data_IF_057589963541
#
_entry.id   IF_057589963541
#
_cell.length_a   1.000
_cell.length_b   1.000
_cell.length_c   1.000
_cell.angle_alpha   90.00
_cell.angle_beta   90.00
_cell.angle_gamma   90.00
#
_symmetry.space_group_name_H-M   'P 1'
#
loop_
_entity.id
_entity.type
_entity.pdbx_description
1 polymer ?
#
# COMPACT_ATOMS: atom_id res chain seq x y z
N UNK A 1 20.60 13.45 -39.23
CA UNK A 1 20.45 14.69 -38.37
C UNK A 1 20.38 14.50 -36.61
N UNK A 2 19.38 13.50 -35.80
CA UNK A 2 19.34 13.19 -34.71
C UNK A 2 20.29 12.28 -34.08
N UNK A 3 20.80 11.21 -35.18
CA UNK A 3 21.98 10.13 -34.43
C UNK A 3 23.11 10.56 -33.85
N UNK A 4 23.75 11.13 -34.39
CA UNK A 4 24.88 12.06 -33.38
C UNK A 4 24.76 12.74 -32.37
N UNK A 5 23.53 13.37 -32.11
CA UNK A 5 23.11 13.54 -30.81
C UNK A 5 22.56 12.90 -29.86
N UNK A 6 22.00 11.66 -30.33
CA UNK A 6 21.64 10.60 -29.79
C UNK A 6 23.21 9.79 -29.30
N UNK A 7 23.87 9.48 -30.07
CA UNK A 7 24.67 8.71 -29.79
C UNK A 7 26.02 9.57 -28.58
N UNK A 8 25.66 10.85 -28.54
CA UNK A 8 26.62 11.44 -27.60
C UNK A 8 25.35 11.55 -26.47
N UNK A 9 24.28 11.93 -26.19
CA UNK A 9 23.48 11.25 -25.08
C UNK A 9 23.56 10.03 -24.17
N UNK A 10 23.61 9.05 -24.81
CA UNK A 10 23.44 7.99 -24.70
C UNK A 10 25.16 7.71 -24.11
N UNK A 11 25.86 7.67 -24.61
CA UNK A 11 27.36 7.62 -24.15
C UNK A 11 27.73 8.62 -22.91
N UNK A 12 27.20 9.62 -22.67
CA UNK A 12 27.11 10.71 -21.59
C UNK A 12 27.01 9.83 -20.32
N UNK A 13 27.56 9.54 -18.99
CA UNK A 13 27.04 9.10 -18.06
C UNK A 13 26.80 10.09 -16.83
N UNK A 14 26.86 11.32 -17.20
CA UNK A 14 26.46 12.67 -16.65
C UNK A 14 24.58 12.74 -16.82
N UNK A 15 24.09 11.45 -17.46
CA UNK A 15 22.73 12.13 -17.40
C UNK A 15 21.98 10.51 -17.12
N UNK A 16 20.77 10.45 -16.82
CA UNK A 16 20.01 9.19 -16.86
C UNK A 16 19.11 8.55 -18.00
N UNK A 17 20.03 8.83 -19.28
CA UNK A 17 19.70 8.15 -20.24
C UNK A 17 20.19 6.68 -20.65
N UNK A 18 19.47 5.80 -20.46
CA UNK A 18 19.53 4.36 -20.73
C UNK A 18 20.98 4.12 -19.44
N UNK A 19 20.44 4.15 -18.15
CA UNK A 19 21.47 3.73 -16.78
C UNK A 19 21.86 2.63 -17.24
N UNK A 20 23.20 2.25 -16.97
CA UNK A 20 23.73 0.83 -16.67
C UNK A 20 23.05 -0.13 -15.87
N UNK A 21 23.38 -1.61 -16.11
CA UNK A 21 22.15 -2.02 -15.21
C UNK A 21 23.00 -3.41 -15.28
N UNK A 22 22.89 -4.49 -14.03
CA UNK A 22 23.81 -5.40 -13.62
C UNK A 22 22.45 -6.64 -12.63
N UNK A 23 23.21 -7.20 -12.18
CA UNK A 23 22.40 -8.58 -11.45
C UNK A 23 21.53 -8.12 -10.47
N UNK A 24 21.65 -6.87 -10.24
CA UNK A 24 20.29 -6.33 -8.79
C UNK A 24 19.47 -5.46 -9.62
N UNK A 25 19.91 -4.83 -10.83
CA UNK A 25 18.41 -4.35 -11.90
C UNK A 25 17.61 -5.60 -12.22
N UNK A 26 18.56 -6.64 -12.80
CA UNK A 26 17.83 -8.27 -12.55
C UNK A 26 16.76 -9.07 -12.50
N UNK A 27 17.51 -8.62 -10.83
CA UNK A 27 16.44 -9.17 -9.95
C UNK A 27 15.42 -8.42 -9.67
N UNK A 28 15.60 -7.67 -9.56
CA UNK A 28 14.02 -6.48 -9.22
C UNK A 28 13.10 -6.44 -10.21
N UNK A 29 13.30 -6.22 -11.39
CA UNK A 29 12.90 -6.46 -13.14
C UNK A 29 12.07 -7.93 -12.81
N UNK A 30 12.15 -8.96 -12.48
CA UNK A 30 12.04 -10.01 -12.64
C UNK A 30 10.49 -9.96 -11.23
N UNK A 31 10.82 -9.43 -9.70
CA UNK A 31 10.38 -9.28 -9.15
C UNK A 31 8.82 -7.96 -9.13
N UNK A 32 8.91 -7.13 -10.45
CA UNK A 32 8.09 -6.27 -10.98
C UNK A 32 7.41 -7.16 -12.25
N UNK A 33 8.10 -7.67 -12.37
CA UNK A 33 7.13 -8.96 -13.34
C UNK A 33 6.48 -9.76 -12.68
N UNK A 34 7.31 -10.68 -11.31
CA UNK A 34 6.12 -10.86 -10.28
C UNK A 34 4.98 -10.48 -9.98
N UNK A 35 4.69 -8.90 -9.70
CA UNK A 35 3.74 -8.23 -9.29
C UNK A 35 2.39 -8.14 -10.64
N UNK A 36 3.55 -7.70 -11.87
CA UNK A 36 2.41 -7.63 -13.22
C UNK A 36 1.86 -8.49 -13.20
N UNK A 37 2.50 -9.96 -13.45
CA UNK A 37 1.36 -11.20 -13.62
C UNK A 37 0.54 -11.48 -12.81
N UNK A 38 0.89 -11.69 -11.13
CA UNK A 38 0.11 -11.37 -9.92
C UNK A 38 -1.30 -10.90 -10.01
N UNK A 39 -1.01 -9.52 -10.63
CA UNK A 39 -1.92 -7.93 -10.30
C UNK A 39 -2.91 -8.67 -11.24
N UNK A 40 -2.41 -8.58 -12.53
CA UNK A 40 -3.29 -9.34 -13.93
C UNK A 40 -3.98 -10.80 -13.83
N UNK A 41 -3.42 -11.23 -12.86
CA UNK A 41 -4.14 -12.75 -12.48
C UNK A 41 -5.39 -12.34 -12.08
N UNK A 42 -5.19 -11.79 -11.26
CA UNK A 42 -6.38 -11.44 -9.64
C UNK A 42 -7.44 -10.84 -10.69
N UNK A 43 -7.20 -9.63 -11.40
CA UNK A 43 -8.18 -9.19 -12.40
C UNK A 43 -8.56 -9.65 -13.13
N UNK A 44 -7.95 -10.32 -14.06
CA UNK A 44 -8.89 -11.34 -15.36
C UNK A 44 -9.39 -12.25 -14.68
N UNK A 45 -9.12 -13.60 -13.31
CA UNK A 45 -9.81 -14.23 -12.70
C UNK A 45 -11.22 -13.86 -12.37
N UNK A 46 -10.84 -12.39 -11.68
CA UNK A 46 -12.26 -11.68 -11.04
C UNK A 46 -13.07 -11.29 -11.95
N UNK A 47 -12.72 -10.71 -13.55
CA UNK A 47 -13.95 -10.60 -14.34
C UNK A 47 -13.96 -12.25 -14.89
N UNK A 48 -13.13 -13.40 -15.40
CA UNK A 48 -13.84 -13.63 -16.37
C UNK A 48 -14.67 -14.74 -15.79
N UNK A 49 -14.51 -15.16 -13.99
CA UNK A 49 -15.45 -15.71 -13.23
C UNK A 49 -16.38 -14.92 -12.73
N UNK A 50 -16.72 -13.73 -13.40
CA UNK A 50 -17.92 -13.05 -12.36
C UNK A 50 -19.00 -13.42 -12.98
N UNK A 51 -19.43 -14.29 -14.00
CA UNK A 51 -20.58 -14.53 -14.63
C UNK A 51 -21.19 -15.60 -13.29
N UNK A 52 -20.28 -16.45 -12.98
CA UNK A 52 -20.39 -17.77 -12.31
C UNK A 52 -19.22 -18.45 -12.39
N UNK A 53 -18.51 -19.08 -11.37
CA UNK A 53 -17.69 -20.33 -11.33
C UNK A 53 -18.67 -21.72 -10.61
N UNK A 54 -17.65 -22.69 -10.53
CA UNK A 54 -18.10 -24.08 -10.53
C UNK A 54 -18.38 -24.02 -8.58
N UNK A 55 -18.31 -23.10 -8.02
CA UNK A 55 -18.23 -23.19 -6.79
C UNK A 55 -19.62 -22.21 -6.16
N UNK A 56 -20.06 -21.17 -6.91
CA UNK A 56 -21.20 -20.62 -7.18
C UNK A 56 -21.66 -20.06 -8.52
N UNK A 57 -22.41 -20.96 -9.42
CA UNK A 57 -22.86 -21.10 -11.03
C UNK A 57 -23.55 -19.56 -11.46
N UNK A 58 -24.54 -19.39 -10.57
CA UNK A 58 -25.19 -17.68 -10.47
C UNK A 58 -24.81 -17.06 -10.17
N UNK A 59 -24.00 -16.42 -9.80
CA UNK A 59 -23.26 -15.20 -9.36
C UNK A 59 -23.16 -14.45 -9.99
N UNK A 60 -23.81 -13.92 -11.49
CA UNK A 60 -24.35 -12.84 -12.01
C UNK A 60 -25.65 -12.59 -11.45
N UNK A 61 -26.31 -13.28 -10.80
CA UNK A 61 -27.53 -12.65 -10.24
C UNK A 61 -27.88 -12.34 -8.89
N UNK A 62 -26.51 -11.68 -8.61
CA UNK A 62 -26.11 -11.56 -7.19
C UNK A 62 -25.49 -9.66 -7.47
N UNK A 63 -25.26 -9.60 -9.05
CA UNK A 63 -24.06 -8.26 -9.48
C UNK A 63 -22.35 -8.50 -8.66
N UNK A 64 -22.10 -7.40 -8.69
CA UNK A 64 -20.68 -7.04 -8.80
C UNK A 64 -20.77 -7.27 -7.82
N UNK A 65 -20.97 -6.48 -6.33
CA UNK A 65 -20.53 -6.63 -5.22
C UNK A 65 -21.25 -7.16 -3.90
N UNK A 66 -20.85 -8.09 -3.21
CA UNK A 66 -21.71 -9.00 -2.43
C UNK A 66 -21.08 -9.20 -1.29
N UNK A 67 -21.31 -9.78 -0.12
CA UNK A 67 -20.45 -10.32 0.78
C UNK A 67 -20.11 -11.70 0.70
N UNK A 68 -20.33 -12.49 0.11
CA UNK A 68 -20.17 -13.97 0.73
C UNK A 68 -21.96 -14.55 0.02
N UNK A 69 -21.72 -15.90 -0.21
CA UNK A 69 -22.50 -17.17 -0.35
C UNK A 69 -22.77 -17.87 0.61
N UNK A 70 -22.72 -17.62 1.97
CA UNK A 70 -22.87 -17.97 3.04
C UNK A 70 -21.68 -18.83 3.59
N UNK A 71 -21.66 -19.68 4.34
CA UNK A 71 -20.40 -20.37 4.86
C UNK A 71 -20.42 -21.92 4.46
N UNK A 72 -21.68 -22.29 4.11
CA UNK A 72 -22.08 -23.40 3.43
C UNK A 72 -20.88 -23.62 2.35
N UNK A 73 -20.74 -25.05 1.49
CA UNK A 73 -19.76 -25.90 0.36
C UNK A 73 -18.15 -25.41 0.72
N UNK A 74 -18.03 -25.40 1.97
CA UNK A 74 -16.63 -24.70 2.57
C UNK A 74 -16.89 -23.35 2.69
N UNK A 75 -17.41 -22.62 2.49
CA UNK A 75 -17.15 -21.08 2.63
C UNK A 75 -16.93 -20.18 1.09
N UNK A 76 -17.62 -18.82 0.89
CA UNK A 76 -17.57 -18.14 0.19
C UNK A 76 -17.50 -17.15 0.29
N UNK A 77 -15.97 -16.94 1.45
CA UNK A 77 -15.70 -15.27 1.46
C UNK A 77 -14.74 -14.59 0.25
N UNK A 78 -14.90 -13.99 0.02
CA UNK A 78 -14.36 -13.21 -1.02
C UNK A 78 -14.42 -13.08 -2.53
N UNK A 79 -15.73 -13.72 -2.48
CA UNK A 79 -16.05 -14.64 -3.46
C UNK A 79 -16.43 -13.34 -5.46
N UNK A 80 -17.17 -12.47 -4.52
CA UNK A 80 -17.66 -11.75 -5.74
C UNK A 80 -16.57 -10.92 -6.44
N UNK A 81 -16.72 -10.19 -7.46
CA UNK A 81 -15.71 -9.97 -8.28
C UNK A 81 -15.10 -8.62 -7.65
N UNK A 82 -15.92 -7.47 -6.95
CA UNK A 82 -15.60 -6.75 -6.21
C UNK A 82 -14.73 -6.90 -5.26
N UNK A 83 -14.40 -8.54 -4.28
CA UNK A 83 -13.45 -8.76 -3.93
C UNK A 83 -12.35 -9.00 -4.65
N UNK A 84 -12.27 -9.84 -5.79
CA UNK A 84 -11.13 -9.42 -6.90
C UNK A 84 -10.19 -8.53 -6.90
N UNK A 85 -11.47 -7.22 -7.10
CA UNK A 85 -10.99 -5.73 -7.21
C UNK A 85 -9.89 -4.97 -5.63
N UNK A 86 -10.44 -5.93 -4.67
CA UNK A 86 -10.21 -5.47 -3.81
C UNK A 86 -8.59 -5.88 -3.20
N UNK A 87 -8.68 -7.52 -3.55
CA UNK A 87 -7.34 -8.18 -3.74
C UNK A 87 -6.17 -7.25 -4.44
N UNK A 88 -6.58 -7.08 -5.63
CA UNK A 88 -6.16 -6.82 -6.82
C UNK A 88 -5.10 -5.45 -6.17
N UNK A 89 -6.03 -4.62 -5.34
CA UNK A 89 -5.38 -3.44 -4.77
C UNK A 89 -4.16 -3.78 -4.41
N UNK A 90 -4.25 -4.61 -3.22
CA UNK A 90 -2.70 -4.77 -2.56
C UNK A 90 -1.63 -5.02 -3.25
N UNK A 91 -1.73 -5.92 -4.22
CA UNK A 91 -0.44 -6.51 -5.17
C UNK A 91 -0.44 -5.22 -6.19
N UNK A 92 -1.21 -4.16 -6.52
CA UNK A 92 -1.16 -2.93 -7.30
C UNK A 92 -0.06 -2.37 -6.41
N UNK A 93 -0.83 -1.85 -5.27
CA UNK A 93 0.23 -1.10 -4.36
C UNK A 93 1.58 -1.60 -3.75
N UNK A 94 1.78 -3.17 -4.00
CA UNK A 94 3.09 -3.79 -3.09
C UNK A 94 3.76 -3.26 -4.91
N UNK A 95 3.25 -3.92 -5.86
CA UNK A 95 3.96 -3.92 -7.22
C UNK A 95 4.56 -2.67 -7.70
N UNK A 96 3.74 -1.35 -7.20
CA UNK A 96 3.92 -0.10 -7.74
C UNK A 96 5.61 0.22 -6.51
N UNK A 97 5.03 -0.06 -5.75
CA UNK A 97 5.89 -0.20 -4.32
C UNK A 97 7.51 -0.53 -4.58
N UNK A 98 7.33 -1.51 -5.25
CA UNK A 98 9.01 -2.25 -5.66
C UNK A 98 9.71 -1.49 -6.72
N UNK A 99 8.54 -1.12 -7.88
CA UNK A 99 8.99 -0.26 -8.93
C UNK A 99 9.79 1.12 -8.80
N UNK A 100 9.02 1.69 -7.69
CA UNK A 100 9.29 2.99 -6.91
C UNK A 100 10.65 3.17 -6.20
N UNK A 101 10.61 1.77 -5.40
CA UNK A 101 11.46 1.52 -4.38
C UNK A 101 12.86 1.56 -5.27
N UNK A 102 13.22 0.79 -6.50
CA UNK A 102 13.84 0.13 -7.32
C UNK A 102 14.54 1.54 -7.95
N UNK A 103 12.94 2.23 -8.84
CA UNK A 103 13.78 3.81 -9.63
C UNK A 103 14.55 4.33 -8.00
N UNK A 104 13.63 4.99 -7.13
CA UNK A 104 14.26 5.72 -6.14
C UNK A 104 15.57 5.40 -5.59
N UNK A 105 16.11 4.16 -5.22
CA UNK A 105 17.41 4.09 -4.68
C UNK A 105 18.60 4.09 -5.57
N UNK A 106 18.03 3.82 -7.66
CA UNK A 106 18.42 3.79 -7.89
C UNK A 106 19.53 5.45 -8.50
N UNK A 107 18.80 5.99 -8.87
CA UNK A 107 18.66 7.77 -8.29
C UNK A 107 19.37 8.08 -7.33
N UNK A 108 19.30 7.36 -6.11
CA UNK A 108 19.74 8.12 -5.16
C UNK A 108 21.50 8.03 -5.28
N UNK A 109 21.96 6.49 -5.66
CA UNK A 109 23.02 6.08 -5.29
C UNK A 109 23.89 7.01 -6.47
N UNK A 110 23.22 7.20 -7.84
CA UNK A 110 23.88 7.74 -9.06
C UNK A 110 23.92 9.56 -8.50
N UNK A 111 22.85 9.97 -8.04
CA UNK A 111 22.96 11.35 -7.37
C UNK A 111 24.11 11.83 -6.47
N UNK A 112 24.93 10.96 -5.67
CA UNK A 112 25.57 10.73 -4.34
C UNK A 112 27.06 10.00 -5.08
N UNK A 113 27.00 9.73 -6.81
CA UNK A 113 28.34 9.40 -6.83
C UNK A 113 28.69 7.94 -6.76
N UNK A 114 27.67 6.96 -6.09
CA UNK A 114 28.37 6.16 -5.39
C UNK A 114 27.55 4.82 -6.01
N UNK A 115 27.68 4.25 -7.20
CA UNK A 115 26.71 3.32 -7.85
C UNK A 115 27.19 1.97 -7.30
N UNK A 116 28.46 1.91 -6.98
CA UNK A 116 28.80 0.63 -6.23
C UNK A 116 27.81 0.12 -4.87
N UNK A 117 27.20 1.10 -4.22
CA UNK A 117 26.37 0.44 -3.68
C UNK A 117 25.54 -0.17 -4.35
N UNK A 118 24.54 0.22 -4.98
CA UNK A 118 23.23 -0.11 -5.34
C UNK A 118 23.79 -1.56 -5.93
N UNK A 119 25.27 -1.43 -7.13
CA UNK A 119 25.09 -2.83 -7.47
C UNK A 119 25.36 -3.94 -6.50
N UNK A 120 26.30 -3.47 -5.32
CA UNK A 120 26.47 -5.09 -4.68
C UNK A 120 25.57 -5.24 -3.45
N UNK A 121 24.51 -3.91 -3.01
CA UNK A 121 23.30 -4.13 -1.78
C UNK A 121 22.07 -4.86 -2.62
N UNK A 122 21.89 -4.45 -3.69
CA UNK A 122 20.63 -4.68 -4.17
C UNK A 122 20.65 -5.88 -4.93
N UNK A 123 21.51 -6.99 -4.58
CA UNK A 123 21.63 -8.31 -4.61
C UNK A 123 20.87 -9.17 -3.77
N UNK A 124 20.21 -8.74 -2.15
CA UNK A 124 19.84 -9.41 -1.42
C UNK A 124 19.01 -8.50 -0.80
N UNK A 125 18.19 -9.32 -0.12
CA UNK A 125 16.76 -8.19 0.53
C UNK A 125 17.51 -7.17 1.78
N UNK A 126 18.70 -7.77 2.50
CA UNK A 126 19.04 -6.97 3.59
C UNK A 126 19.46 -5.74 3.39
N UNK A 127 20.28 -5.53 2.05
CA UNK A 127 20.56 -4.23 1.27
C UNK A 127 19.54 -3.09 1.16
N UNK A 128 18.58 -3.85 0.78
CA UNK A 128 17.35 -2.92 0.61
C UNK A 128 16.90 -2.41 1.99
N UNK A 129 16.53 -3.15 2.96
CA UNK A 129 16.77 -2.78 4.40
C UNK A 129 17.22 -1.70 4.79
N UNK A 130 19.05 -2.23 4.70
CA UNK A 130 19.74 -1.32 5.40
C UNK A 130 20.18 -0.54 4.88
N UNK A 131 20.49 -0.28 3.22
CA UNK A 131 20.84 0.85 2.84
C UNK A 131 19.78 1.68 1.91
N UNK A 132 19.16 0.91 2.18
CA UNK A 132 17.74 1.79 1.31
C UNK A 132 17.36 2.33 2.58
N UNK A 133 16.45 1.56 2.90
CA UNK A 133 14.82 2.16 4.31
C UNK A 133 16.02 2.76 5.13
N UNK A 134 16.63 1.76 6.31
CA UNK A 134 16.77 2.78 7.40
C UNK A 134 18.09 3.51 7.04
N UNK A 135 19.10 3.49 6.54
CA UNK A 135 20.18 4.45 6.17
C UNK A 135 19.28 5.69 5.35
N UNK A 136 18.64 5.78 4.31
CA UNK A 136 17.70 7.19 4.36
C UNK A 136 16.63 7.50 4.93
N UNK A 137 16.54 7.03 6.01
CA UNK A 137 15.41 7.40 6.80
C UNK A 137 15.68 8.53 7.84
N UNK A 138 17.25 8.69 7.49
CA UNK A 138 18.45 8.98 8.92
C UNK A 138 17.66 11.05 9.03
N UNK A 139 17.40 11.32 7.82
CA UNK A 139 17.43 12.60 8.52
C UNK A 139 15.37 13.12 8.20
N UNK A 140 15.51 11.78 7.84
CA UNK A 140 13.66 11.92 7.90
C UNK A 140 13.04 12.05 9.16
N UNK A 141 13.77 10.63 10.27
CA UNK A 141 13.09 10.76 11.36
C UNK A 141 13.58 11.98 12.50
N UNK A 142 14.57 12.33 12.03
CA UNK A 142 15.40 13.58 12.48
C UNK A 142 14.74 15.30 12.41
N UNK A 143 13.70 14.81 11.48
CA UNK A 143 13.24 16.22 10.66
C UNK A 143 12.75 17.04 12.16
N UNK A 144 12.27 15.97 13.66
CA UNK A 144 12.39 16.91 14.91
C UNK A 144 12.99 15.90 15.95
N UNK A 145 13.29 16.64 17.36
CA UNK A 145 13.76 15.83 17.58
C UNK A 145 13.68 16.61 19.40
N UNK A 146 14.28 16.04 20.72
CA UNK A 146 14.40 16.85 21.72
C UNK A 146 14.85 17.97 21.45
N UNK A 147 16.02 18.50 21.10
CA UNK A 147 16.90 19.42 20.72
C UNK A 147 16.40 20.64 19.85
N UNK A 148 15.34 20.35 18.94
CA UNK A 148 14.73 21.23 17.97
C UNK A 148 14.03 20.40 16.82
N UNK A 149 13.56 21.16 15.65
CA UNK A 149 12.83 21.12 14.72
C UNK A 149 13.87 21.33 13.51
N UNK A 150 13.39 21.32 12.75
CA UNK A 150 13.93 21.74 11.01
C UNK A 150 12.52 21.80 10.00
N UNK A 151 12.89 21.47 8.75
CA UNK A 151 11.73 22.03 7.77
C UNK A 151 11.48 20.67 7.24
N UNK A 152 12.20 19.45 7.82
CA UNK A 152 11.42 17.90 7.37
C UNK A 152 10.74 17.59 8.45
N UNK A 153 10.03 18.67 9.36
CA UNK A 153 9.40 18.16 10.40
C UNK A 153 7.81 17.77 10.00
N UNK A 154 7.43 18.43 8.95
CA UNK A 154 6.23 18.43 8.58
C UNK A 154 5.93 16.53 7.55
N UNK A 155 7.13 16.48 7.06
CA UNK A 155 6.99 15.22 6.92
C UNK A 155 7.36 13.53 7.68
N UNK A 156 8.37 14.39 8.70
CA UNK A 156 8.39 13.36 10.15
C UNK A 156 6.86 12.87 10.19
N UNK A 157 6.33 14.09 10.60
CA UNK A 157 4.95 13.73 11.62
C UNK A 157 4.19 13.00 10.52
N UNK A 158 3.99 13.56 8.85
CA UNK A 158 3.31 12.51 7.82
C UNK A 158 3.58 11.24 7.95
N UNK A 159 5.02 10.80 8.10
CA UNK A 159 5.47 9.70 7.58
C UNK A 159 5.25 8.56 8.93
N UNK A 160 4.56 9.40 10.12
CA UNK A 160 4.17 8.68 11.60
C UNK A 160 2.89 8.74 11.16
N UNK A 161 2.01 9.72 10.58
CA UNK A 161 0.53 9.66 10.56
C UNK A 161 0.02 8.84 9.81
N UNK A 162 1.23 8.53 8.21
CA UNK A 162 0.84 7.49 7.12
C UNK A 162 0.97 6.09 8.17
N UNK A 163 2.04 5.79 8.61
CA UNK A 163 2.20 4.60 9.78
C UNK A 163 1.01 4.32 10.45
N UNK A 164 0.19 5.07 11.28
CA UNK A 164 -1.27 5.20 11.68
C UNK A 164 -2.21 4.85 11.37
N UNK A 165 -2.48 5.35 10.19
CA UNK A 165 -3.41 4.91 9.30
C UNK A 165 -3.30 3.83 8.77
N UNK A 166 -2.28 3.71 8.16
CA UNK A 166 -2.18 1.83 7.35
C UNK A 166 -2.08 0.95 8.67
N UNK A 167 -1.62 1.21 9.64
CA UNK A 167 -2.53 0.54 10.66
C UNK A 167 -3.62 0.54 11.46
N UNK A 168 -4.47 1.58 11.05
CA UNK A 168 -5.70 1.63 11.44
C UNK A 168 -6.59 0.84 10.34
N UNK A 169 -6.21 0.89 8.95
CA UNK A 169 -6.41 -0.20 8.26
C UNK A 169 -7.10 -1.51 8.42
N UNK A 170 -5.75 -2.04 9.26
CA UNK A 170 -5.39 -3.23 9.52
C UNK A 170 -6.29 -3.84 10.66
N UNK A 171 -7.29 -2.88 11.55
CA UNK A 171 -8.38 -3.05 12.18
C UNK A 171 -9.67 -3.64 11.33
N UNK A 172 -9.89 -3.10 10.47
CA UNK A 172 -11.15 -3.18 9.61
C UNK A 172 -10.79 -4.59 8.69
N UNK A 173 -9.07 -5.17 8.04
CA UNK A 173 -9.04 -6.02 6.93
C UNK A 173 -8.80 -7.32 8.28
N UNK A 174 -8.64 -7.10 9.25
CA UNK A 174 -8.53 -8.45 10.38
C UNK A 174 -9.92 -8.46 10.89
N UNK A 175 -10.27 -8.21 12.60
CA UNK A 175 -11.62 -8.37 12.61
C UNK A 175 -12.93 -7.79 11.33
N UNK A 176 -13.36 -9.09 11.46
CA UNK A 176 -14.81 -8.88 11.01
C UNK A 176 -15.79 -8.50 11.52
N UNK A 177 -16.99 -7.72 10.88
CA UNK A 177 -18.34 -7.34 11.57
C UNK A 177 -18.73 -7.68 12.63
N UNK A 178 -18.81 -9.00 13.22
CA UNK A 178 -19.84 -10.15 13.95
C UNK A 178 -18.96 -9.35 15.22
N UNK A 179 -18.14 -9.41 15.57
CA UNK A 179 -17.12 -9.21 16.93
C UNK A 179 -17.89 -7.68 17.33
N UNK A 180 -17.40 -6.79 15.75
CA UNK A 180 -17.84 -5.71 16.28
C UNK A 180 -19.23 -5.05 16.53
N UNK A 181 -20.18 -5.56 16.04
CA UNK A 181 -21.81 -5.65 16.19
C UNK A 181 -22.33 -6.64 17.25
N UNK A 182 -21.53 -7.71 18.23
CA UNK A 182 -21.87 -7.93 19.61
C UNK A 182 -21.56 -6.49 20.57
N UNK A 183 -20.28 -6.08 20.22
CA UNK A 183 -19.47 -4.98 21.10
C UNK A 183 -20.76 -3.41 21.09
N UNK A 184 -21.79 -3.22 19.69
CA UNK A 184 -22.08 -1.80 19.73
C UNK A 184 -23.89 -2.22 20.24
N UNK A 185 -23.70 -3.52 20.11
CA UNK A 185 -25.51 -3.91 21.30
C UNK A 185 -24.98 -3.68 22.64
N UNK A 186 -23.54 -4.01 23.20
CA UNK A 186 -23.26 -3.69 24.66
C UNK A 186 -23.59 -1.84 24.99
N UNK A 187 -22.84 -1.66 24.43
CA UNK A 187 -22.87 -0.06 23.92
C UNK A 187 -24.56 0.90 24.12
N UNK A 188 -25.14 0.14 23.17
CA UNK A 188 -26.67 0.91 22.92
C UNK A 188 -27.06 0.44 24.30
N UNK A 189 -27.17 -0.83 24.83
CA UNK A 189 -27.77 -0.82 26.09
C UNK A 189 -27.41 -0.34 27.55
N UNK A 190 -25.70 -0.02 26.92
CA UNK A 190 -25.47 1.40 28.22
C UNK A 190 -26.23 2.57 27.83
N UNK A 191 -26.20 3.18 26.97
CA UNK A 191 -26.41 4.46 26.40
C UNK A 191 -27.78 4.59 27.42
N UNK A 192 -28.74 3.34 26.96
CA UNK A 192 -30.22 3.56 27.21
C UNK A 192 -30.37 3.24 28.47
N UNK A 193 -29.29 2.71 29.33
CA UNK A 193 -29.66 2.46 31.01
C UNK A 193 -28.95 3.67 31.46
N UNK A 194 -27.89 4.34 30.85
CA UNK A 194 -27.66 6.20 31.83
C UNK A 194 -28.35 6.96 31.49
N UNK A 195 -28.67 7.60 32.67
CA UNK A 195 -29.35 8.44 33.38
C UNK A 195 -28.56 9.74 32.81
N UNK A 196 -30.03 10.55 32.26
CA UNK A 196 -29.53 12.25 31.77
C UNK A 196 -28.85 11.36 30.14
N UNK A 197 -27.96 10.69 29.58
CA UNK A 197 -27.99 10.09 28.47
C UNK A 197 -29.01 9.55 27.82
N UNK A 198 -29.90 8.64 28.35
CA UNK A 198 -30.83 7.83 27.32
C UNK A 198 -32.41 9.26 27.53
N UNK A 199 -32.56 10.78 27.60
CA UNK A 199 -33.05 11.78 27.08
C UNK A 199 -32.66 11.73 25.94
N UNK A 200 -31.45 11.78 25.29
CA UNK A 200 -30.78 11.88 23.81
C UNK A 200 -30.71 10.32 23.08
N UNK A 201 -31.14 10.50 21.75
CA UNK A 201 -31.88 9.29 21.05
C UNK A 201 -31.02 9.13 20.11
N UNK A 202 -30.98 8.23 19.24
CA UNK A 202 -30.13 8.01 18.44
C UNK A 202 -31.76 8.63 17.08
N UNK A 203 -31.34 8.75 16.10
CA UNK A 203 -32.75 8.73 14.42
C UNK A 203 -32.41 7.34 14.22
N UNK A 204 -31.00 6.95 14.01
CA UNK A 204 -30.46 5.67 13.13
C UNK A 204 -30.12 4.96 14.33
N UNK A 205 -30.37 3.56 14.16
CA UNK A 205 -29.51 2.44 14.49
C UNK A 205 -28.13 2.54 15.01
N UNK A 206 -27.20 2.56 15.86
CA UNK A 206 -26.23 1.89 15.27
C UNK A 206 -26.14 0.39 15.18
N UNK A 207 -25.58 0.38 14.18
CA UNK A 207 -25.07 -0.86 13.31
C UNK A 207 -23.29 -0.94 12.98
N UNK A 208 -22.68 -2.32 12.89
CA UNK A 208 -21.30 -2.26 12.43
C UNK A 208 -21.32 -1.76 11.08
N UNK A 209 -20.15 -1.91 10.73
CA UNK A 209 -20.35 -1.34 8.93
C UNK A 209 -20.60 -3.05 8.45
N UNK A 210 -21.22 -2.77 6.86
CA UNK A 210 -21.46 -4.07 6.36
C UNK A 210 -19.90 -4.36 5.84
N UNK A 211 -19.55 -5.93 5.75
CA UNK A 211 -18.49 -6.47 5.26
C UNK A 211 -18.08 -5.56 4.08
N UNK A 212 -18.78 -5.99 3.13
CA UNK A 212 -18.07 -5.07 1.63
C UNK A 212 -17.80 -3.11 2.24
N UNK A 213 -18.52 -2.63 3.19
CA UNK A 213 -18.07 -1.50 3.62
C UNK A 213 -16.59 -1.67 4.05
N UNK A 214 -16.55 -2.49 5.25
CA UNK A 214 -15.40 -2.39 5.99
C UNK A 214 -14.04 -3.14 5.18
N UNK A 215 -14.24 -4.01 4.52
CA UNK A 215 -13.36 -3.95 3.17
C UNK A 215 -12.80 -3.08 2.52
N UNK A 216 -13.56 -2.34 2.02
CA UNK A 216 -13.40 -0.96 1.26
C UNK A 216 -12.94 -0.26 2.16
N UNK A 217 -13.36 0.10 3.48
CA UNK A 217 -12.86 1.51 4.14
C UNK A 217 -11.40 0.88 4.62
N UNK A 218 -10.92 -0.44 5.13
CA UNK A 218 -9.54 -1.04 5.22
C UNK A 218 -9.01 -0.93 4.42
N UNK A 219 -9.12 -0.98 2.73
CA UNK A 219 -8.59 -0.76 1.84
C UNK A 219 -8.30 0.63 1.63
N UNK A 220 -9.26 1.64 1.94
CA UNK A 220 -8.84 2.80 1.82
C UNK A 220 -7.86 3.60 2.75
N UNK A 221 -7.70 2.89 4.29
CA UNK A 221 -7.16 3.26 5.27
C UNK A 221 -5.52 2.86 4.67
N UNK A 222 -5.77 1.37 4.33
CA UNK A 222 -4.19 0.88 3.94
C UNK A 222 -3.83 1.85 3.33
N UNK A 223 -4.57 2.04 1.99
CA UNK A 223 -4.05 2.88 0.30
C UNK A 223 -3.23 4.23 0.62
N UNK A 224 -3.98 4.81 1.40
CA UNK A 224 -3.71 6.28 1.76
C UNK A 224 -2.49 6.65 2.99
N UNK A 225 -2.72 5.12 3.80
CA UNK A 225 -1.10 5.20 4.96
C UNK A 225 -0.33 4.78 4.23
N UNK A 226 0.08 4.09 2.82
CA UNK A 226 0.92 3.28 2.30
C UNK A 226 1.81 4.44 1.37
N UNK A 227 0.78 5.16 0.54
CA UNK A 227 0.92 6.50 -0.23
C UNK A 227 1.58 7.88 0.54
N UNK A 228 1.25 7.92 2.03
CA UNK A 228 1.63 8.71 2.99
C UNK A 228 2.79 8.78 3.27
N UNK A 229 3.02 7.33 3.65
CA UNK A 229 4.22 6.80 4.50
C UNK A 229 5.31 7.36 3.41
N UNK A 230 4.84 6.40 1.97
CA UNK A 230 6.33 6.61 0.96
C UNK A 230 6.51 7.78 0.66
N UNK A 231 5.58 8.90 0.40
CA UNK A 231 5.83 10.06 -0.29
C UNK A 231 6.35 10.54 1.00
N UNK A 232 6.21 11.02 2.50
CA UNK A 232 7.04 11.49 2.78
C UNK A 232 8.54 11.09 3.10
N UNK A 233 8.68 9.91 2.77
CA UNK A 233 9.99 9.08 3.30
C UNK A 233 10.61 9.55 1.52
N UNK A 234 9.92 9.37 0.71
CA UNK A 234 10.55 10.17 -0.63
C UNK A 234 11.19 11.74 -0.99
N UNK A 235 10.05 12.03 0.08
CA UNK A 235 10.47 13.69 -0.45
C UNK A 235 11.85 14.17 0.58
N UNK A 236 11.50 13.69 2.45
CA UNK A 236 12.44 13.91 3.29
C UNK A 236 13.73 13.23 3.00
N UNK A 237 13.95 11.94 2.22
CA UNK A 237 14.54 11.64 2.08
C UNK A 237 15.88 12.21 0.89
N UNK A 238 15.16 12.63 -0.29
CA UNK A 238 16.15 13.27 -1.20
C UNK A 238 16.64 14.70 -0.69
N UNK A 239 15.70 15.38 -0.08
CA UNK A 239 15.76 17.02 -0.04
C UNK A 239 16.32 17.12 1.21
N UNK A 240 16.72 16.15 2.01
CA UNK A 240 17.74 15.93 3.47
C UNK A 240 19.09 15.52 3.02
N UNK A 241 19.29 15.05 1.63
CA UNK A 241 20.32 15.38 1.26
C UNK A 241 21.27 15.96 -0.01
N UNK A 242 20.18 16.80 -0.76
CA UNK A 242 20.10 17.38 -2.18
C UNK A 242 19.51 18.86 -2.32
N UNK A 243 18.88 19.04 -1.06
CA UNK A 243 18.18 20.43 -1.01
C UNK A 243 18.59 21.56 0.22
#
# INVERSE_FOLDING_TARGET
IWLPGWLNAINENSNSLFLTIGPGDFLVHHAIALGLHTTTLILVKGALDARGSKLMPDKKDFGYSFPCDGPGRGGTCDISAWDAFYLAVFWMLNTIGWVTFYWHWKHITLWQGNVSQFNESSTYLMGWLRDYLWLNSSQLINGYNPFGMNSLSVWAWMFLFGHLVWATGFMFLISWRGYWQELIETLAWAHERTPLANLIRWKDKPVALSIVQARLVGLAHFSVGYIFTYAAFLIASTSGKFG
#
